data_IF_104669895107
#
_entry.id   IF_104669895107
#
_cell.length_a   1.000
_cell.length_b   1.000
_cell.length_c   1.000
_cell.angle_alpha   90.00
_cell.angle_beta   90.00
_cell.angle_gamma   90.00
#
_symmetry.space_group_name_H-M   'P 1'
#
loop_
_entity.id
_entity.type
_entity.pdbx_description
1 polymer ?
#
# COMPACT_ATOMS: atom_id res chain seq x y z
N UNK A 1 40.19 16.31 43.74
CA UNK A 1 38.62 15.51 42.92
C UNK A 1 37.86 16.09 41.61
N UNK A 2 38.20 17.85 41.31
CA UNK A 2 38.09 18.71 39.94
C UNK A 2 37.96 17.55 38.95
N UNK A 3 39.09 17.10 38.18
CA UNK A 3 38.56 16.44 37.26
C UNK A 3 37.85 15.51 36.80
N UNK A 4 37.54 14.60 37.76
CA UNK A 4 36.01 13.62 37.40
C UNK A 4 35.04 14.40 36.76
N UNK A 5 34.79 15.44 37.31
CA UNK A 5 33.78 16.23 37.31
C UNK A 5 33.18 17.03 36.17
N UNK A 6 34.55 17.84 35.32
CA UNK A 6 34.76 17.76 34.31
C UNK A 6 34.01 16.83 32.86
N UNK A 7 34.48 15.82 33.19
CA UNK A 7 34.57 14.23 32.14
C UNK A 7 32.88 14.34 32.39
N UNK A 8 32.36 14.26 33.31
CA UNK A 8 30.81 13.97 33.57
C UNK A 8 30.20 15.02 33.02
N UNK A 9 30.82 16.25 33.12
CA UNK A 9 29.92 17.55 32.26
C UNK A 9 29.84 17.19 30.67
N UNK A 10 30.83 16.54 30.44
CA UNK A 10 30.87 16.81 28.86
C UNK A 10 30.39 15.26 28.39
N UNK A 11 30.64 14.30 29.25
CA UNK A 11 29.92 13.40 28.67
C UNK A 11 27.99 13.13 28.52
N UNK A 12 27.34 13.90 29.58
CA UNK A 12 26.08 14.40 29.69
C UNK A 12 25.88 15.22 28.40
N UNK A 13 26.59 16.56 28.08
CA UNK A 13 26.29 17.48 27.17
C UNK A 13 26.59 16.85 25.37
N UNK A 14 27.36 15.40 25.92
CA UNK A 14 27.60 14.47 24.30
C UNK A 14 26.52 13.93 24.50
N UNK A 15 26.04 13.45 25.47
CA UNK A 15 24.70 12.11 25.24
C UNK A 15 23.20 13.42 25.11
N UNK A 16 23.09 14.34 25.80
CA UNK A 16 22.34 15.61 25.30
C UNK A 16 22.14 15.88 24.04
N UNK A 17 23.58 15.84 23.33
CA UNK A 17 23.53 16.47 22.18
C UNK A 17 22.66 15.46 21.42
N UNK A 18 23.36 14.22 21.32
CA UNK A 18 22.96 12.99 20.46
C UNK A 18 21.92 12.47 20.64
N UNK A 19 21.16 12.85 21.96
CA UNK A 19 19.55 12.83 22.33
C UNK A 19 18.77 13.83 20.81
N UNK A 20 19.51 14.76 21.02
CA UNK A 20 18.64 15.95 20.28
C UNK A 20 18.63 15.66 18.87
N UNK A 21 19.86 14.93 18.48
CA UNK A 21 20.14 15.15 17.12
C UNK A 21 19.56 13.79 16.58
N UNK A 22 19.18 12.63 17.50
CA UNK A 22 18.21 11.39 17.03
C UNK A 22 16.79 11.85 16.99
N UNK A 23 16.19 12.81 18.13
CA UNK A 23 15.56 13.15 17.71
C UNK A 23 14.93 13.91 16.60
N UNK A 24 16.04 14.54 16.35
CA UNK A 24 15.51 15.65 14.99
C UNK A 24 15.57 15.17 13.83
N UNK A 25 16.65 13.96 13.57
CA UNK A 25 16.71 13.13 12.41
C UNK A 25 15.52 12.20 12.36
N UNK A 26 14.54 11.79 13.91
CA UNK A 26 13.81 10.50 13.65
C UNK A 26 12.36 11.52 13.35
N UNK A 27 12.17 12.56 13.85
CA UNK A 27 11.35 13.42 13.31
C UNK A 27 11.23 13.97 11.75
N UNK A 28 12.37 14.18 11.50
CA UNK A 28 13.09 14.76 9.75
C UNK A 28 12.80 14.04 9.30
N UNK A 29 13.08 12.04 9.10
CA UNK A 29 12.57 10.95 8.39
C UNK A 29 11.30 10.86 8.50
N UNK A 30 10.35 11.06 9.42
CA UNK A 30 9.43 10.42 9.30
C UNK A 30 8.44 11.81 8.48
N UNK A 31 9.04 12.97 8.59
CA UNK A 31 7.83 13.53 7.61
C UNK A 31 7.27 12.87 6.31
N UNK A 32 6.25 13.51 6.08
CA UNK A 32 5.39 13.03 5.01
C UNK A 32 5.21 11.59 4.89
N UNK A 33 5.68 10.27 6.07
CA UNK A 33 5.10 9.12 6.14
C UNK A 33 4.10 9.31 6.93
N UNK A 34 3.29 8.18 6.52
CA UNK A 34 1.18 8.13 7.18
C UNK A 34 1.57 6.70 7.13
N UNK A 35 2.50 5.97 7.87
CA UNK A 35 2.92 4.69 8.70
C UNK A 35 2.06 4.78 9.52
N UNK A 36 1.14 3.55 10.00
CA UNK A 36 0.06 3.74 10.95
C UNK A 36 -1.21 4.60 10.85
N UNK A 37 -1.55 5.28 9.80
CA UNK A 37 -2.16 6.39 9.60
C UNK A 37 -3.91 5.03 9.25
N UNK A 38 -4.64 5.64 10.40
CA UNK A 38 -5.67 5.08 10.15
C UNK A 38 -7.20 5.90 10.85
N UNK A 39 -7.70 6.48 10.29
CA UNK A 39 -9.01 7.68 10.34
C UNK A 39 -9.98 6.28 10.12
N UNK A 40 -10.67 7.70 11.02
CA UNK A 40 -12.51 6.90 11.29
C UNK A 40 -12.91 6.87 9.86
N UNK A 41 -13.87 5.89 9.61
CA UNK A 41 -14.45 5.97 8.75
C UNK A 41 -16.01 6.18 8.65
N UNK A 42 -16.60 6.54 7.70
CA UNK A 42 -18.00 6.76 7.58
C UNK A 42 -19.17 5.76 8.17
N UNK A 43 -18.38 4.04 7.79
CA UNK A 43 -19.06 2.98 8.51
C UNK A 43 -17.61 2.55 8.95
N UNK A 44 -17.57 1.28 10.58
CA UNK A 44 -16.64 0.76 10.56
C UNK A 44 -16.95 -0.77 10.06
N UNK A 45 -16.73 -0.59 8.75
CA UNK A 45 -16.28 -1.72 7.85
C UNK A 45 -14.82 -2.83 8.18
N UNK A 46 -15.30 -3.50 8.36
CA UNK A 46 -14.21 -4.84 8.80
C UNK A 46 -13.81 -5.68 7.80
N UNK A 47 -12.48 -5.36 7.00
CA UNK A 47 -12.08 -6.41 5.96
C UNK A 47 -11.80 -7.54 6.84
N UNK A 48 -11.49 -7.51 8.30
CA UNK A 48 -11.26 -9.13 8.40
C UNK A 48 -12.56 -10.04 8.75
N UNK A 49 -13.84 -9.75 8.93
CA UNK A 49 -15.08 -10.46 8.42
C UNK A 49 -14.94 -10.78 7.46
N UNK A 50 -14.79 -9.54 5.97
CA UNK A 50 -15.25 -9.83 5.03
C UNK A 50 -14.18 -11.12 3.93
N UNK A 51 -12.89 -10.63 4.20
CA UNK A 51 -11.69 -11.22 3.44
C UNK A 51 -11.57 -11.94 4.51
N UNK A 52 -11.00 -11.66 5.50
CA UNK A 52 -10.43 -12.98 6.61
C UNK A 52 -11.62 -14.23 6.56
N UNK A 53 -12.77 -14.16 7.54
CA UNK A 53 -13.82 -15.05 7.82
C UNK A 53 -14.32 -15.33 7.22
N UNK A 54 -14.83 -14.84 6.24
CA UNK A 54 -16.06 -14.98 4.91
C UNK A 54 -15.42 -15.69 3.66
N UNK A 55 -13.92 -15.20 3.53
CA UNK A 55 -12.76 -15.49 2.52
C UNK A 55 -13.39 -15.14 1.17
N UNK A 56 -13.98 -13.94 0.87
CA UNK A 56 -14.40 -12.82 -0.20
C UNK A 56 -12.98 -12.42 -1.21
N UNK A 57 -13.00 -12.74 -1.86
CA UNK A 57 -11.88 -12.36 -3.14
C UNK A 57 -11.55 -10.78 -2.70
N UNK A 58 -10.63 -10.30 -2.82
CA UNK A 58 -10.14 -8.75 -2.99
C UNK A 58 -10.96 -7.96 -4.29
N UNK A 59 -10.95 -8.98 -5.10
CA UNK A 59 -11.06 -8.48 -6.56
C UNK A 59 -12.67 -8.00 -6.80
N UNK A 60 -13.57 -8.54 -5.72
CA UNK A 60 -14.88 -8.72 -5.85
C UNK A 60 -15.39 -7.39 -5.81
N UNK A 61 -14.81 -6.72 -4.11
CA UNK A 61 -15.36 -4.99 -4.03
C UNK A 61 -14.33 -4.44 -4.90
N UNK A 62 -12.79 -4.06 -4.96
CA UNK A 62 -11.75 -3.69 -5.15
C UNK A 62 -12.05 -4.06 -7.31
N UNK A 63 -12.86 -3.78 -7.59
CA UNK A 63 -12.84 -4.09 -8.91
C UNK A 63 -12.07 -3.21 -10.11
N UNK A 64 -11.52 -3.60 -10.99
CA UNK A 64 -10.83 -2.94 -11.61
C UNK A 64 -9.40 -2.61 -11.56
N UNK A 65 -8.74 -3.16 -10.27
CA UNK A 65 -7.38 -3.68 -9.31
C UNK A 65 -6.26 -4.26 -10.79
N UNK A 66 -7.08 -5.20 -11.86
CA UNK A 66 -6.26 -5.64 -13.16
C UNK A 66 -6.18 -5.21 -14.07
N UNK A 67 -7.15 -4.12 -14.19
CA UNK A 67 -7.42 -3.26 -15.81
C UNK A 67 -7.52 -2.22 -15.48
N UNK A 68 -7.10 -1.38 -14.27
CA UNK A 68 -6.80 0.38 -14.42
C UNK A 68 -5.97 0.65 -13.40
N UNK A 69 -5.93 1.83 -13.90
CA UNK A 69 -4.77 2.62 -13.07
C UNK A 69 -4.78 2.58 -11.26
N UNK A 70 -6.47 2.80 -11.15
CA UNK A 70 -6.76 2.66 -10.04
C UNK A 70 -7.63 1.44 -9.05
N UNK A 71 -6.80 1.16 -8.29
CA UNK A 71 -8.50 0.40 -7.05
C UNK A 71 -9.75 1.15 -6.83
N UNK A 72 -10.54 0.94 -7.75
CA UNK A 72 -11.89 1.39 -6.78
C UNK A 72 -12.33 0.93 -5.25
N UNK A 73 -12.85 1.82 -4.84
CA UNK A 73 -13.19 1.42 -3.95
C UNK A 73 -14.89 1.53 -4.37
N UNK A 74 -15.49 0.10 -3.94
CA UNK A 74 -16.89 -0.03 -4.12
C UNK A 74 -17.68 0.99 -4.08
N UNK A 75 -18.86 0.91 -4.88
CA UNK A 75 -20.57 1.70 -4.89
C UNK A 75 -20.81 0.61 -3.44
N UNK A 76 -22.08 1.70 -3.48
CA UNK A 76 -22.89 1.46 -2.27
C UNK A 76 -24.00 0.00 -2.98
N UNK A 77 -24.11 -0.14 -4.13
CA UNK A 77 -24.99 -1.32 -4.69
C UNK A 77 -23.58 -2.70 -4.63
N UNK A 78 -22.92 -2.78 -4.92
CA UNK A 78 -21.83 -3.95 -4.11
C UNK A 78 -22.11 -4.23 -3.25
N UNK A 79 -22.12 -3.25 -1.96
CA UNK A 79 -22.68 -3.75 -0.60
C UNK A 79 -24.08 -4.37 -0.30
N UNK A 80 -24.95 -3.76 -1.50
CA UNK A 80 -26.40 -4.41 -1.03
C UNK A 80 -26.30 -6.06 -1.83
N UNK A 81 -26.06 -6.71 -2.33
CA UNK A 81 -25.81 -7.24 -3.56
C UNK A 81 -25.79 -8.38 -1.99
N UNK A 82 -25.11 -8.28 -0.92
CA UNK A 82 -25.30 -9.13 0.27
C UNK A 82 -26.41 -8.37 1.45
N UNK A 83 -25.95 -7.56 1.67
CA UNK A 83 -26.57 -6.41 2.69
C UNK A 83 -28.67 -6.46 2.47
N UNK A 84 -28.98 -6.35 1.38
CA UNK A 84 -30.39 -7.07 1.24
C UNK A 84 -31.17 -8.29 2.13
N UNK A 85 -30.32 -8.82 2.40
CA UNK A 85 -30.72 -9.89 3.42
C UNK A 85 -30.39 -9.94 4.77
N UNK A 86 -28.50 -9.87 4.83
CA UNK A 86 -28.00 -9.68 5.59
C UNK A 86 -27.92 -8.57 6.05
N UNK A 87 -28.60 -8.35 7.22
CA UNK A 87 -29.61 -7.01 8.42
C UNK A 87 -28.37 -7.03 9.82
N UNK A 88 -28.05 -7.71 10.27
CA UNK A 88 -27.59 -7.71 11.59
C UNK A 88 -26.00 -8.29 11.59
N UNK A 89 -24.86 -7.49 11.66
CA UNK A 89 -23.70 -7.79 12.25
C UNK A 89 -23.66 -8.04 13.74
N UNK A 90 -21.86 -8.65 14.05
CA UNK A 90 -22.19 -9.31 15.11
C UNK A 90 -21.10 -8.47 16.01
N UNK A 91 -20.64 -7.68 15.67
CA UNK A 91 -19.99 -6.42 16.82
C UNK A 91 -20.76 -5.15 16.87
N UNK A 92 -21.75 -5.03 15.93
CA UNK A 92 -22.57 -3.97 15.78
C UNK A 92 -23.65 -3.79 15.92
N UNK A 93 -24.00 -5.02 15.70
CA UNK A 93 -25.96 -5.18 15.32
C UNK A 93 -26.14 -5.03 14.23
N UNK A 94 -27.27 -4.35 14.26
CA UNK A 94 -27.68 -3.24 12.57
C UNK A 94 -27.18 -2.36 12.46
N UNK A 95 -26.47 -0.77 13.80
CA UNK A 95 -26.14 -0.15 13.36
C UNK A 95 -25.23 0.53 12.46
N UNK A 96 -24.57 -0.24 12.06
CA UNK A 96 -23.20 0.22 10.97
C UNK A 96 -24.20 -0.24 9.56
N UNK A 97 -25.00 -1.50 9.24
CA UNK A 97 -25.22 -1.97 8.47
C UNK A 97 -26.53 -1.14 8.01
N UNK A 98 -27.26 -0.04 8.84
CA UNK A 98 -28.18 0.60 8.73
C UNK A 98 -27.82 1.64 8.17
N UNK A 99 -26.30 2.37 8.35
CA UNK A 99 -25.75 3.38 7.16
C UNK A 99 -25.58 3.08 5.84
N UNK A 100 -25.24 1.74 5.63
CA UNK A 100 -25.30 1.19 4.26
C UNK A 100 -26.87 1.07 3.45
N UNK A 101 -28.20 0.67 3.90
CA UNK A 101 -29.16 0.72 3.90
C UNK A 101 -29.61 2.31 3.43
N UNK A 102 -29.20 3.13 4.30
CA UNK A 102 -29.90 4.49 3.99
C UNK A 102 -29.10 5.23 2.92
N UNK A 103 -28.03 5.25 2.79
CA UNK A 103 -27.05 5.37 1.64
C UNK A 103 -27.52 4.80 0.02
N UNK A 104 -27.68 3.38 0.34
CA UNK A 104 -29.01 2.66 -0.70
C UNK A 104 -30.19 3.39 -1.39
N UNK A 105 -31.02 3.57 -0.09
CA UNK A 105 -32.04 4.47 -0.27
C UNK A 105 -31.91 5.88 -1.16
N UNK A 106 -31.30 6.54 -0.17
CA UNK A 106 -31.12 8.35 -0.73
C UNK A 106 -30.27 8.12 -2.31
N UNK A 107 -29.49 7.16 -2.76
CA UNK A 107 -28.44 7.30 -3.50
C UNK A 107 -27.60 7.80 -3.50
N UNK A 108 -26.84 7.94 -2.31
CA UNK A 108 -25.88 8.93 -1.77
C UNK A 108 -24.61 7.98 -2.10
N UNK A 109 -23.55 8.22 -2.25
CA UNK A 109 -22.33 7.60 -2.27
C UNK A 109 -21.70 8.21 -0.52
N UNK A 110 -20.95 6.81 -0.12
CA UNK A 110 -20.10 6.65 1.71
C UNK A 110 -19.09 6.99 0.73
N UNK A 111 -18.91 8.50 1.80
CA UNK A 111 -17.63 9.39 2.05
C UNK A 111 -16.28 9.18 2.14
N UNK A 112 -15.72 7.99 1.74
CA UNK A 112 -14.75 7.31 2.52
C UNK A 112 -13.46 7.98 2.77
N UNK A 113 -12.67 7.59 4.13
CA UNK A 113 -11.62 8.57 4.26
C UNK A 113 -10.54 7.84 3.06
N UNK A 114 -9.95 8.45 2.38
CA UNK A 114 -8.90 7.72 1.67
C UNK A 114 -7.57 7.42 2.24
N UNK A 115 -6.98 6.43 2.48
CA UNK A 115 -5.88 6.00 3.61
C UNK A 115 -4.52 5.97 2.85
N UNK A 116 -4.55 5.39 1.86
CA UNK A 116 -3.45 4.98 0.75
C UNK A 116 -3.18 6.66 0.09
N UNK A 117 -2.40 7.29 -0.09
CA UNK A 117 -2.73 8.44 -0.87
C UNK A 117 -0.96 8.91 -1.22
N UNK A 118 -0.88 8.73 -2.33
CA UNK A 118 0.51 8.93 -3.12
C UNK A 118 0.36 10.94 -3.94
N UNK A 119 1.33 11.57 -3.91
CA UNK A 119 1.07 12.96 -4.77
C UNK A 119 0.75 12.74 -5.90
N UNK A 120 -0.22 13.89 -6.60
CA UNK A 120 -0.36 13.78 -7.79
C UNK A 120 0.47 13.57 -9.00
N UNK A 121 1.89 13.81 -8.59
CA UNK A 121 3.01 13.66 -9.68
C UNK A 121 3.52 12.87 -9.60
N UNK A 122 3.17 11.67 -9.15
CA UNK A 122 3.01 10.42 -9.24
C UNK A 122 2.20 9.59 -9.64
N UNK A 123 2.69 8.81 -10.98
CA UNK A 123 2.01 8.04 -11.87
C UNK A 123 1.94 6.46 -11.24
N UNK A 124 1.04 6.11 -10.87
CA UNK A 124 0.90 4.71 -10.50
C UNK A 124 -0.32 4.01 -10.88
N UNK A 125 0.21 2.85 -11.26
CA UNK A 125 -0.49 1.64 -12.01
C UNK A 125 -0.97 0.36 -11.11
N UNK A 126 -2.17 -0.19 -10.70
CA UNK A 126 -2.38 -0.90 -10.45
C UNK A 126 -2.19 -2.39 -11.20
N UNK A 127 -3.02 -1.93 -12.29
CA UNK A 127 -2.98 -3.36 -13.03
C UNK A 127 -2.03 -3.87 -13.55
N UNK A 128 -0.48 -3.09 -13.73
CA UNK A 128 0.63 -3.11 -14.32
C UNK A 128 1.28 -4.02 -12.92
N UNK A 129 0.86 -3.52 -11.61
CA UNK A 129 1.60 -4.31 -10.34
C UNK A 129 1.01 -5.44 -10.10
N UNK A 130 -0.68 -5.86 -10.68
CA UNK A 130 -1.83 -6.98 -9.94
C UNK A 130 -1.62 -7.53 -11.40
N UNK A 131 -1.82 -6.99 -12.39
CA UNK A 131 -2.00 -8.68 -13.40
C UNK A 131 -0.87 -8.58 -14.34
N UNK A 132 0.61 -7.95 -14.42
CA UNK A 132 1.29 -7.93 -15.08
C UNK A 132 2.16 -8.12 -14.17
N UNK A 133 2.63 -8.05 -13.41
CA UNK A 133 3.71 -8.08 -11.83
C UNK A 133 3.59 -9.11 -11.50
N UNK A 134 1.91 -9.74 -11.28
CA UNK A 134 1.30 -11.09 -10.36
C UNK A 134 1.85 -10.76 -8.91
N UNK A 135 1.99 -8.93 -8.67
CA UNK A 135 2.39 -8.43 -6.55
C UNK A 135 1.23 -9.50 -6.30
N UNK A 136 1.32 -9.89 -4.70
CA UNK A 136 0.12 -9.90 -4.09
C UNK A 136 -0.37 -8.71 -3.32
N UNK A 137 -1.35 -8.22 -3.02
CA UNK A 137 -2.05 -7.42 -2.11
C UNK A 137 -1.61 -7.22 -1.21
N UNK A 138 -0.86 -8.34 -0.64
CA UNK A 138 -0.69 -8.13 0.94
C UNK A 138 1.13 -7.33 1.16
N UNK A 139 1.68 -7.43 -0.27
CA UNK A 139 2.81 -6.90 0.12
C UNK A 139 3.18 -5.50 0.18
N UNK A 140 2.36 -5.19 -0.70
CA UNK A 140 1.98 -3.68 -0.33
C UNK A 140 0.95 -2.47 0.44
N UNK A 141 0.24 -3.77 0.98
CA UNK A 141 -1.15 -3.30 1.91
C UNK A 141 -1.38 -3.96 3.42
N UNK A 142 0.03 -5.05 2.99
CA UNK A 142 -0.16 -5.84 4.69
C UNK A 142 -1.43 -6.96 4.64
N UNK A 143 -1.14 -7.44 5.82
CA UNK A 143 -2.79 -8.49 6.00
C UNK A 143 -3.65 -8.24 6.32
N UNK A 144 -4.57 -7.83 5.35
CA UNK A 144 -5.70 -7.01 5.14
C UNK A 144 -6.92 -7.47 6.00
N UNK A 145 -7.10 -9.47 5.45
CA UNK A 145 -7.43 -9.84 5.89
C UNK A 145 -7.47 -10.57 7.36
N UNK A 146 -6.93 -9.90 8.09
CA UNK A 146 -6.44 -9.49 9.47
C UNK A 146 -7.23 -8.28 10.21
N UNK A 147 -7.61 -7.35 9.61
CA UNK A 147 -7.61 -5.72 9.76
C UNK A 147 -8.96 -5.58 10.10
N UNK A 148 -9.60 -5.11 11.06
CA UNK A 148 -10.63 -4.93 11.82
C UNK A 148 -11.07 -3.35 11.41
N UNK A 149 -10.30 -2.80 10.93
CA UNK A 149 -10.14 -1.27 10.45
C UNK A 149 -8.74 -1.15 9.31
N UNK A 150 -9.10 -0.54 8.64
CA UNK A 150 -7.94 -0.65 7.47
C UNK A 150 -7.12 0.23 7.79
N UNK A 151 -5.50 0.28 7.88
CA UNK A 151 -4.33 1.25 7.96
C UNK A 151 -3.46 1.14 7.22
N UNK A 152 -2.43 1.94 7.05
CA UNK A 152 -1.52 2.56 6.34
C UNK A 152 -0.24 1.45 6.90
N UNK A 153 0.10 0.22 6.94
CA UNK A 153 1.45 -0.40 7.20
C UNK A 153 2.70 -0.11 6.53
N UNK A 154 2.92 0.38 5.02
CA UNK A 154 4.07 0.32 4.45
C UNK A 154 4.14 2.22 3.76
N UNK A 155 5.04 2.66 3.98
CA UNK A 155 5.52 4.04 3.84
C UNK A 155 5.62 4.40 2.62
N UNK A 156 4.99 3.31 1.78
CA UNK A 156 4.98 3.85 0.37
C UNK A 156 5.75 5.00 -0.26
N UNK A 157 6.94 5.52 0.32
CA UNK A 157 7.44 6.49 -0.12
C UNK A 157 8.48 6.02 -1.62
N UNK A 158 9.45 6.83 -1.99
CA UNK A 158 9.92 6.70 -3.18
C UNK A 158 11.11 6.17 -3.31
N UNK A 159 12.01 5.78 -2.00
CA UNK A 159 12.72 4.96 -1.47
C UNK A 159 11.99 3.49 -1.23
N UNK A 160 10.76 3.00 -0.90
CA UNK A 160 10.12 2.05 -0.60
C UNK A 160 10.31 1.23 -2.28
N UNK A 161 9.63 2.15 -2.63
CA UNK A 161 9.34 1.61 -4.18
C UNK A 161 10.28 1.40 -5.20
N UNK A 162 11.22 2.06 -4.73
CA UNK A 162 12.68 1.97 -5.93
C UNK A 162 13.29 0.71 -5.40
N UNK A 163 13.64 0.71 -3.75
CA UNK A 163 14.15 -0.81 -2.88
C UNK A 163 13.14 -1.92 -3.71
N UNK A 164 11.74 -2.18 -3.54
CA UNK A 164 10.87 -2.80 -4.09
C UNK A 164 11.44 -3.28 -5.84
N UNK A 165 11.45 -2.16 -6.75
CA UNK A 165 11.40 -2.30 -7.65
C UNK A 165 13.11 -2.80 -8.28
N UNK A 166 14.07 -2.72 -7.39
CA UNK A 166 15.80 -3.30 -7.75
C UNK A 166 15.52 -4.90 -7.40
N UNK A 167 14.48 -5.33 -6.66
CA UNK A 167 14.52 -6.85 -5.73
C UNK A 167 13.21 -7.82 -7.01
N UNK A 168 12.37 -6.79 -7.29
CA UNK A 168 11.18 -7.79 -8.03
C UNK A 168 11.95 -7.84 -9.41
N UNK A 169 11.77 -9.20 -9.52
CA UNK A 169 11.73 -10.13 -10.89
C UNK A 169 10.63 -9.83 -11.91
N UNK A 170 11.07 -9.95 -13.06
CA UNK A 170 9.82 -9.82 -14.15
C UNK A 170 9.87 -11.38 -14.61
N UNK A 171 8.91 -11.57 -14.92
CA UNK A 171 7.98 -12.77 -15.88
C UNK A 171 8.86 -12.57 -17.67
N UNK A 172 9.70 -13.28 -17.52
CA UNK A 172 10.75 -12.36 -19.04
C UNK A 172 10.15 -13.15 -20.01
N UNK A 173 10.12 -14.72 -19.19
CA UNK A 173 9.77 -15.76 -20.75
C UNK A 173 8.49 -16.07 -21.04
N UNK A 174 7.48 -15.38 -20.70
CA UNK A 174 6.34 -15.70 -21.08
C UNK A 174 5.33 -14.23 -21.88
N UNK A 175 5.55 -13.58 -22.36
CA UNK A 175 5.55 -12.03 -22.74
C UNK A 175 5.92 -11.75 -24.15
N UNK A 176 5.51 -11.29 -25.20
CA UNK A 176 6.24 -10.73 -26.67
C UNK A 176 6.57 -9.92 -26.34
N UNK A 177 5.86 -8.75 -25.29
CA UNK A 177 6.20 -7.48 -25.11
C UNK A 177 8.13 -7.75 -25.02
N UNK A 178 8.47 -8.09 -24.07
CA UNK A 178 9.81 -8.29 -23.58
C UNK A 178 11.09 -8.92 -24.70
N UNK A 179 10.52 -9.23 -26.05
CA UNK A 179 11.20 -9.79 -27.23
C UNK A 179 12.02 -8.29 -27.41
N UNK A 180 11.17 -6.80 -27.78
CA UNK A 180 11.94 -5.37 -27.85
C UNK A 180 12.82 -5.53 -27.26
N UNK A 181 13.31 -5.82 -25.92
CA UNK A 181 14.49 -5.81 -24.81
C UNK A 181 15.45 -6.55 -25.44
N UNK A 182 16.14 -7.08 -26.58
CA UNK A 182 16.80 -7.91 -27.31
C UNK A 182 18.41 -8.18 -26.62
N UNK A 183 18.88 -7.20 -26.26
CA UNK A 183 20.28 -7.46 -25.51
C UNK A 183 19.94 -8.27 -24.05
N UNK A 184 18.75 -7.82 -23.69
CA UNK A 184 18.52 -8.72 -22.01
C UNK A 184 17.81 -10.14 -22.72
N UNK A 185 17.20 -9.75 -23.39
CA UNK A 185 16.45 -11.38 -23.85
C UNK A 185 17.77 -12.51 -24.37
N UNK A 186 18.94 -11.30 -25.11
CA UNK A 186 20.16 -12.31 -25.40
C UNK A 186 20.69 -12.66 -24.54
N UNK A 187 20.97 -11.54 -23.59
CA UNK A 187 21.90 -12.21 -21.98
C UNK A 187 21.21 -13.17 -21.61
N UNK A 188 20.03 -13.34 -21.39
CA UNK A 188 18.93 -14.31 -20.75
C UNK A 188 19.13 -15.71 -20.98
N UNK A 189 18.83 -15.70 -22.25
CA UNK A 189 18.83 -16.76 -23.13
C UNK A 189 20.21 -17.50 -23.39
N UNK A 190 21.33 -16.63 -23.16
CA UNK A 190 22.68 -17.20 -23.21
C UNK A 190 23.08 -17.66 -21.67
N UNK A 191 22.28 -17.35 -20.71
CA UNK A 191 22.69 -17.86 -19.58
C UNK A 191 23.85 -16.66 -18.76
N UNK A 192 24.22 -15.72 -19.39
CA UNK A 192 24.97 -14.88 -19.10
C UNK A 192 24.00 -14.12 -18.16
N UNK A 193 22.49 -13.87 -17.82
CA UNK A 193 21.76 -13.13 -16.68
C UNK A 193 20.91 -13.97 -16.25
N UNK A 194 20.78 -14.49 -15.66
CA UNK A 194 19.70 -15.99 -15.40
C UNK A 194 18.34 -15.42 -14.33
N UNK A 195 18.48 -14.05 -14.36
CA UNK A 195 16.99 -13.13 -13.59
C UNK A 195 16.88 -11.63 -14.12
N UNK A 196 16.13 -11.55 -14.66
CA UNK A 196 15.75 -9.65 -15.21
C UNK A 196 14.44 -8.87 -13.90
N UNK A 197 15.44 -7.70 -13.64
CA UNK A 197 14.37 -7.04 -12.40
C UNK A 197 13.71 -6.09 -12.71
N UNK A 198 13.16 -5.63 -12.30
CA UNK A 198 11.91 -4.39 -13.23
C UNK A 198 12.85 -3.30 -12.92
N UNK A 199 13.80 -3.07 -12.26
CA UNK A 199 15.43 -1.87 -12.61
C UNK A 199 15.42 -2.17 -13.29
N UNK A 200 16.09 -3.28 -14.12
CA UNK A 200 16.49 -3.47 -15.58
C UNK A 200 16.00 -3.37 -16.81
N UNK A 201 14.47 -2.96 -16.63
CA UNK A 201 13.87 -2.41 -17.94
C UNK A 201 13.38 -0.93 -17.99
N UNK A 202 14.28 -0.57 -16.58
CA UNK A 202 14.21 1.30 -16.59
C UNK A 202 12.49 0.85 -15.51
N UNK A 203 12.09 0.05 -15.12
CA UNK A 203 10.93 0.26 -14.21
C UNK A 203 11.05 1.66 -13.00
N UNK A 204 12.78 1.98 -13.04
CA UNK A 204 12.97 3.36 -11.73
C UNK A 204 13.24 4.69 -12.76
N UNK A 205 13.25 4.67 -13.68
CA UNK A 205 13.24 5.88 -14.63
C UNK A 205 12.45 6.95 -14.26
N UNK A 206 12.74 7.76 -13.94
CA UNK A 206 11.78 9.30 -13.35
C UNK A 206 10.59 9.40 -14.19
N UNK A 207 11.01 9.19 -15.51
CA UNK A 207 10.01 9.92 -16.74
C UNK A 207 8.92 9.20 -16.51
N UNK A 208 8.59 7.70 -16.25
CA UNK A 208 7.98 6.73 -15.86
C UNK A 208 6.78 6.71 -15.09
N UNK A 209 7.68 7.20 -13.82
CA UNK A 209 6.85 7.75 -12.48
C UNK A 209 6.24 8.59 -11.97
N UNK A 210 6.71 9.75 -12.74
CA UNK A 210 6.75 11.18 -12.53
C UNK A 210 7.01 12.05 -13.66
N UNK A 211 5.34 11.85 -14.66
CA UNK A 211 4.94 12.95 -15.56
C UNK A 211 4.14 13.91 -15.60
#
# INVERSE_FOLDING_TARGET
MSFKKSHIYYLISFLAIAFILYNTYRFASGLGLQEGYQPEQPIAFSHKTHAGVYKINCVYCHNGVEKSKHALIPDVQTCMNCHAGIRKGEKFGKMEISKILDAYKEGKPLAWVKIHNLPDHVYFNHAQHVKVGKVDCQSCHGKVEEMEQIKQVNTLSMGWCIDCHRKSEVDFGGNDYYDDFKKLHDDFKSGKKEKVFVSDIGGIDCQKCHY
#
